data_IF_581830182808
#
_entry.id   IF_581830182808
#
_cell.length_a   1.000
_cell.length_b   1.000
_cell.length_c   1.000
_cell.angle_alpha   90.00
_cell.angle_beta   90.00
_cell.angle_gamma   90.00
#
_symmetry.space_group_name_H-M   'P 1'
#
loop_
_entity.id
_entity.type
_entity.pdbx_description
1 polymer ?
#
# COMPACT_ATOMS: atom_id res chain seq x y z
N UNK A 1 -21.93 14.02 16.03
CA UNK A 1 -21.35 13.58 15.01
C UNK A 1 -21.44 12.07 15.40
N UNK A 2 -21.89 10.99 15.00
CA UNK A 2 -21.76 9.60 15.51
C UNK A 2 -20.47 8.59 15.50
N UNK A 3 -20.26 7.72 15.88
CA UNK A 3 -19.13 6.79 15.47
C UNK A 3 -18.77 6.79 14.18
N UNK A 4 -19.52 6.23 13.54
CA UNK A 4 -19.92 5.48 11.98
C UNK A 4 -19.31 6.65 11.54
N UNK A 5 -19.84 7.81 11.97
CA UNK A 5 -19.81 9.15 10.82
C UNK A 5 -18.26 9.13 10.66
N UNK A 6 -17.69 9.05 12.08
CA UNK A 6 -15.86 9.72 12.25
C UNK A 6 -15.36 8.55 11.62
N UNK A 7 -15.78 7.21 11.81
CA UNK A 7 -15.19 6.37 11.05
C UNK A 7 -14.95 6.26 9.61
N UNK A 8 -16.36 6.89 8.74
CA UNK A 8 -16.32 7.21 7.63
C UNK A 8 -15.49 8.55 7.25
N UNK A 9 -15.53 9.23 8.07
CA UNK A 9 -14.32 10.50 7.56
C UNK A 9 -12.82 9.79 7.88
N UNK A 10 -12.41 9.24 8.74
CA UNK A 10 -10.77 8.59 8.74
C UNK A 10 -10.90 7.89 7.27
N UNK A 11 -12.15 6.75 6.99
CA UNK A 11 -11.67 5.98 5.73
C UNK A 11 -12.02 6.87 4.45
N UNK A 12 -12.51 7.69 4.01
CA UNK A 12 -12.08 9.35 2.98
C UNK A 12 -10.70 9.89 3.10
N UNK A 13 -10.56 9.56 4.80
CA UNK A 13 -9.14 11.09 3.93
C UNK A 13 -7.69 10.04 3.67
N UNK A 14 -8.19 8.32 4.32
CA UNK A 14 -6.70 7.64 3.93
C UNK A 14 -7.14 7.23 2.58
N UNK A 15 -8.55 6.98 2.14
CA UNK A 15 -8.67 6.62 0.60
C UNK A 15 -8.06 7.93 0.11
N UNK A 16 -8.54 9.25 0.35
CA UNK A 16 -8.02 10.45 -0.18
C UNK A 16 -6.19 10.27 -0.62
N UNK A 17 -5.87 9.96 0.47
CA UNK A 17 -4.31 10.16 0.43
C UNK A 17 -3.63 9.53 -0.54
N UNK A 18 -4.13 7.69 -0.35
CA UNK A 18 -3.67 6.74 -1.37
C UNK A 18 -4.30 6.85 -2.73
N UNK A 19 -5.15 7.32 -3.55
CA UNK A 19 -5.41 7.92 -4.94
C UNK A 19 -4.52 9.46 -5.06
N UNK A 20 -4.34 10.00 -3.65
CA UNK A 20 -3.11 11.11 -4.63
C UNK A 20 -2.28 10.68 -5.15
N UNK A 21 -1.38 9.25 -3.86
CA UNK A 21 -0.29 9.01 -4.01
C UNK A 21 -0.09 7.89 -5.67
N UNK A 22 -1.50 7.02 -5.86
CA UNK A 22 -1.25 6.95 -7.04
C UNK A 22 -1.44 7.76 -8.27
N UNK A 23 -1.88 8.51 -8.06
CA UNK A 23 -2.00 9.67 -9.39
C UNK A 23 -0.65 10.46 -9.49
N UNK A 24 -0.03 10.27 -8.42
CA UNK A 24 1.58 11.17 -8.64
C UNK A 24 2.74 9.41 -9.22
N UNK A 25 2.16 8.36 -8.78
CA UNK A 25 2.33 7.20 -9.51
C UNK A 25 2.54 7.31 -11.02
N UNK A 26 1.18 7.47 -11.53
CA UNK A 26 1.07 6.90 -12.35
C UNK A 26 1.57 8.31 -13.34
N UNK A 27 1.93 9.66 -12.88
CA UNK A 27 2.50 10.43 -13.44
C UNK A 27 4.11 10.03 -13.94
N UNK A 28 4.31 9.61 -12.89
CA UNK A 28 6.04 9.38 -12.85
C UNK A 28 6.06 8.05 -13.91
N UNK A 29 5.33 6.92 -13.89
CA UNK A 29 5.40 6.24 -15.11
C UNK A 29 5.15 6.52 -16.38
N UNK A 30 4.20 7.74 -16.72
CA UNK A 30 3.56 7.92 -17.96
C UNK A 30 5.08 8.70 -18.18
N UNK A 31 6.13 9.41 -17.92
CA UNK A 31 6.94 10.23 -18.06
C UNK A 31 8.20 9.80 -18.62
N UNK A 32 8.09 8.18 -17.49
CA UNK A 32 9.15 6.89 -17.89
C UNK A 32 9.16 6.68 -19.28
N UNK A 33 7.90 6.20 -19.72
CA UNK A 33 7.04 5.60 -20.98
C UNK A 33 7.74 6.71 -22.23
N UNK A 34 6.93 7.89 -21.96
CA UNK A 34 7.28 8.61 -23.30
C UNK A 34 8.84 9.11 -23.09
N UNK A 35 9.68 9.11 -22.18
CA UNK A 35 11.04 9.42 -22.23
C UNK A 35 12.07 8.19 -23.16
N UNK A 36 11.54 6.77 -22.49
CA UNK A 36 12.19 5.90 -23.15
C UNK A 36 11.54 5.78 -24.62
N UNK A 37 10.34 5.92 -25.04
CA UNK A 37 9.86 6.24 -26.14
C UNK A 37 10.61 7.06 -27.31
N UNK A 38 10.35 8.14 -26.39
CA UNK A 38 11.25 8.84 -27.89
C UNK A 38 12.85 8.63 -27.71
N UNK A 39 13.16 8.13 -26.56
CA UNK A 39 15.14 7.57 -26.83
C UNK A 39 14.79 6.28 -27.90
N UNK A 40 14.00 5.25 -27.63
CA UNK A 40 14.00 4.39 -29.15
C UNK A 40 13.62 5.24 -30.01
N UNK A 41 12.93 6.41 -30.41
CA UNK A 41 12.48 6.52 -31.47
C UNK A 41 13.69 7.65 -32.61
N UNK A 42 13.95 8.22 -31.40
CA UNK A 42 15.59 9.06 -32.17
C UNK A 42 16.73 8.18 -32.20
N UNK A 43 16.53 6.87 -31.45
CA UNK A 43 17.78 6.18 -32.14
C UNK A 43 17.57 5.00 -33.26
N UNK A 44 16.08 4.68 -33.32
CA UNK A 44 15.61 3.88 -34.46
C UNK A 44 16.25 4.90 -35.79
N UNK A 45 15.52 5.73 -36.31
CA UNK A 45 15.97 6.90 -37.49
C UNK A 45 17.86 6.33 -37.28
N UNK A 46 18.51 6.89 -36.57
CA UNK A 46 20.25 6.47 -36.83
C UNK A 46 19.92 5.19 -37.08
N UNK A 47 19.24 4.10 -36.75
CA UNK A 47 19.72 2.55 -37.36
C UNK A 47 19.23 2.23 -38.41
N UNK A 48 18.04 2.66 -39.44
CA UNK A 48 17.93 2.51 -40.60
C UNK A 48 18.73 3.07 -41.32
N UNK A 49 20.30 4.40 -41.26
CA UNK A 49 20.55 5.14 -42.41
C UNK A 49 21.93 4.42 -42.72
N UNK A 50 22.11 3.36 -41.62
CA UNK A 50 23.39 2.82 -41.44
C UNK A 50 23.84 1.46 -42.54
N UNK A 51 22.86 1.26 -43.38
CA UNK A 51 22.73 -0.41 -43.90
C UNK A 51 23.84 -0.30 -45.03
N UNK A 52 24.79 0.48 -45.47
CA UNK A 52 25.79 0.16 -46.21
C UNK A 52 27.06 0.19 -45.91
N UNK A 53 27.61 -1.25 -45.85
CA UNK A 53 29.44 -1.28 -45.37
C UNK A 53 29.43 -2.32 -44.48
N UNK A 54 30.90 -2.53 -44.38
CA UNK A 54 31.07 -3.61 -44.20
C UNK A 54 30.98 -4.36 -42.98
N UNK A 55 30.06 -5.66 -42.51
CA UNK A 55 29.63 -6.34 -41.16
C UNK A 55 29.88 -5.98 -40.23
N UNK A 56 31.29 -6.14 -39.94
CA UNK A 56 32.23 -5.80 -38.88
C UNK A 56 31.90 -4.93 -38.24
N UNK A 57 31.79 -3.71 -38.74
CA UNK A 57 31.74 -2.22 -38.01
C UNK A 57 30.21 -2.06 -37.95
N UNK A 58 29.40 -2.35 -38.79
CA UNK A 58 27.74 -2.55 -38.91
C UNK A 58 27.20 -3.24 -37.33
N UNK A 59 28.16 -4.07 -36.82
CA UNK A 59 27.93 -5.02 -35.27
C UNK A 59 28.31 -4.15 -34.63
N UNK A 60 29.24 -3.60 -34.24
CA UNK A 60 30.39 -2.79 -33.46
C UNK A 60 29.08 -1.55 -33.50
N UNK A 61 28.96 -1.24 -34.22
CA UNK A 61 28.21 0.69 -34.17
C UNK A 61 26.92 -0.27 -33.76
N UNK A 62 26.67 -0.96 -33.71
CA UNK A 62 24.81 -1.72 -33.21
C UNK A 62 25.03 -1.91 -31.62
N UNK A 63 26.07 -2.84 -31.16
CA UNK A 63 26.24 -3.16 -30.06
C UNK A 63 26.76 -2.13 -29.16
N UNK A 64 27.60 -0.61 -29.50
CA UNK A 64 27.77 0.79 -29.16
C UNK A 64 26.64 1.14 -28.92
N UNK A 65 25.92 0.97 -29.85
CA UNK A 65 24.65 2.09 -29.41
C UNK A 65 23.73 1.82 -28.74
N UNK A 66 23.82 -0.11 -29.23
CA UNK A 66 22.52 -0.98 -27.51
C UNK A 66 23.02 -0.61 -26.36
N UNK A 67 24.43 -0.49 -26.15
CA UNK A 67 24.90 -0.10 -24.85
C UNK A 67 24.54 1.01 -24.30
N UNK A 68 24.85 2.29 -25.72
CA UNK A 68 24.60 3.59 -25.25
C UNK A 68 23.09 3.84 -24.21
N UNK A 69 21.74 3.22 -25.32
CA UNK A 69 20.68 3.01 -24.86
C UNK A 69 20.40 2.56 -23.89
N UNK A 70 20.56 1.37 -23.38
CA UNK A 70 20.55 0.45 -22.11
C UNK A 70 21.27 1.78 -20.98
N UNK A 71 22.23 2.02 -21.05
CA UNK A 71 22.96 3.36 -20.16
C UNK A 71 21.64 4.38 -19.69
N UNK A 72 21.14 5.04 -21.19
CA UNK A 72 19.88 6.17 -20.89
C UNK A 72 18.45 5.35 -20.27
N UNK A 73 18.59 3.84 -20.84
CA UNK A 73 17.12 3.47 -20.11
C UNK A 73 17.36 3.76 -18.80
N UNK A 74 18.67 3.19 -18.33
CA UNK A 74 18.97 2.79 -16.73
C UNK A 74 18.85 4.07 -15.72
N UNK A 75 19.38 5.54 -16.38
CA UNK A 75 19.29 7.08 -16.35
C UNK A 75 17.39 7.55 -16.01
N UNK A 76 16.82 7.03 -16.64
CA UNK A 76 15.47 7.11 -16.62
C UNK A 76 14.73 6.36 -15.16
N UNK A 77 15.12 4.90 -15.60
CA UNK A 77 14.20 4.67 -14.18
C UNK A 77 14.91 4.72 -12.47
N UNK A 78 16.84 5.15 -13.16
CA UNK A 78 16.65 5.43 -11.36
C UNK A 78 16.15 6.96 -11.30
N UNK A 79 15.48 8.17 -12.17
CA UNK A 79 14.71 8.99 -11.62
C UNK A 79 13.17 8.08 -11.35
N UNK A 80 12.58 7.50 -12.27
CA UNK A 80 11.02 6.40 -11.94
C UNK A 80 11.62 6.02 -10.01
N UNK A 81 12.55 5.56 -10.20
CA UNK A 81 12.74 4.63 -8.39
C UNK A 81 12.37 6.31 -7.35
N UNK A 82 13.52 7.10 -7.40
CA UNK A 82 13.78 8.28 -6.73
C UNK A 82 12.24 8.66 -6.78
N UNK A 83 11.48 9.15 -7.60
CA UNK A 83 10.57 9.70 -7.38
C UNK A 83 9.26 9.04 -6.85
N UNK A 84 8.98 7.73 -7.57
CA UNK A 84 8.33 6.69 -6.75
C UNK A 84 8.47 6.28 -5.33
N UNK A 85 9.25 6.01 -4.80
CA UNK A 85 9.82 6.19 -3.48
C UNK A 85 9.63 6.96 -2.74
N UNK A 86 10.07 8.34 -2.97
CA UNK A 86 9.94 9.90 -2.40
C UNK A 86 8.31 9.27 -2.05
N UNK A 87 7.62 9.67 -3.16
CA UNK A 87 6.00 9.58 -3.15
C UNK A 87 5.55 8.59 -2.43
N UNK A 88 5.57 7.04 -2.39
CA UNK A 88 5.30 6.39 -1.35
C UNK A 88 5.96 6.30 0.00
N UNK A 89 7.22 6.40 0.23
CA UNK A 89 7.14 6.68 1.89
C UNK A 89 6.72 7.74 2.39
N UNK A 90 6.46 8.53 2.09
CA UNK A 90 5.61 10.01 2.24
C UNK A 90 4.54 9.61 2.40
N UNK A 91 3.61 9.40 1.37
CA UNK A 91 2.78 9.10 1.57
C UNK A 91 1.84 7.90 2.89
N UNK A 92 2.79 7.25 2.70
CA UNK A 92 2.72 6.12 3.95
C UNK A 92 3.05 6.74 5.53
N UNK A 93 3.81 7.16 5.61
CA UNK A 93 4.05 8.44 6.74
C UNK A 93 2.40 9.49 7.15
N UNK A 94 2.24 9.71 6.28
CA UNK A 94 1.28 10.60 6.27
C UNK A 94 -0.09 9.59 6.70
N UNK A 95 -0.33 8.65 5.99
CA UNK A 95 -1.34 7.24 6.00
C UNK A 95 -1.05 6.92 7.59
N UNK A 96 -0.55 6.07 8.12
CA UNK A 96 0.18 6.19 9.23
C UNK A 96 -0.53 7.15 10.33
N UNK A 97 0.27 8.06 10.10
CA UNK A 97 -0.37 9.28 11.38
C UNK A 97 -1.82 9.63 11.22
N UNK A 98 -2.33 10.39 9.83
CA UNK A 98 -4.08 10.11 9.82
C UNK A 98 -4.44 8.95 10.51
N UNK A 99 -4.40 7.97 10.46
CA UNK A 99 -4.88 6.57 11.33
C UNK A 99 -4.81 6.92 12.83
N UNK A 100 -3.78 6.72 12.95
CA UNK A 100 -3.53 7.07 14.49
C UNK A 100 -4.29 8.14 14.95
N UNK A 101 -3.89 9.62 14.31
CA UNK A 101 -4.85 10.16 15.36
C UNK A 101 -5.94 10.94 14.85
N UNK A 102 -6.78 10.26 14.16
CA UNK A 102 -8.29 9.80 13.29
C UNK A 102 -8.90 9.18 14.73
N UNK A 103 -8.33 8.29 15.10
CA UNK A 103 -8.98 7.10 16.12
C UNK A 103 -8.94 7.55 17.29
N UNK A 104 -7.46 8.32 17.83
CA UNK A 104 -7.48 8.86 18.84
C UNK A 104 -8.17 10.17 18.88
N UNK A 105 -8.46 10.70 17.85
CA UNK A 105 -9.68 11.93 18.47
C UNK A 105 -11.05 11.32 18.17
N UNK A 106 -11.21 10.17 17.60
CA UNK A 106 -12.80 9.43 17.74
C UNK A 106 -12.51 9.18 19.22
N UNK A 107 -12.32 8.40 20.16
CA UNK A 107 -11.70 7.93 21.29
C UNK A 107 -12.57 8.48 21.88
N UNK A 108 -11.28 9.83 22.16
CA UNK A 108 -11.16 10.95 23.09
C UNK A 108 -12.62 11.92 23.12
N UNK A 109 -13.36 12.32 22.37
CA UNK A 109 -14.69 12.14 21.70
C UNK A 109 -15.56 11.79 22.32
N UNK A 110 -16.05 10.63 21.91
CA UNK A 110 -16.68 9.38 23.08
C UNK A 110 -16.09 9.50 24.75
N UNK A 111 -15.12 8.92 25.02
CA UNK A 111 -14.89 9.05 26.61
C UNK A 111 -15.44 9.95 26.95
N UNK A 112 -15.04 11.85 26.23
CA UNK A 112 -15.20 12.84 27.08
C UNK A 112 -16.91 12.65 27.35
N UNK A 113 -17.79 12.03 26.87
CA UNK A 113 -19.14 12.15 27.06
C UNK A 113 -19.48 11.15 28.29
N UNK A 114 -18.64 10.49 28.43
CA UNK A 114 -18.56 9.69 29.62
C UNK A 114 -17.87 10.44 30.70
N UNK A 115 -16.95 11.30 30.79
CA UNK A 115 -16.11 11.80 31.98
C UNK A 115 -14.94 11.42 31.85
N UNK A 116 -14.25 10.49 30.84
CA UNK A 116 -12.90 9.94 30.57
C UNK A 116 -12.32 11.31 29.77
N UNK A 117 -11.18 11.55 30.09
CA UNK A 117 -9.98 12.69 29.65
C UNK A 117 -8.96 12.04 28.94
N UNK A 118 -9.16 11.68 27.77
CA UNK A 118 -7.69 11.17 26.63
C UNK A 118 -7.39 12.74 26.22
N UNK A 119 -5.68 12.59 26.40
CA UNK A 119 -4.89 14.08 25.97
C UNK A 119 -4.68 13.80 24.96
N UNK A 120 -4.15 14.70 23.48
CA UNK A 120 -3.97 14.68 22.44
C UNK A 120 -2.29 14.28 22.56
N UNK A 121 -2.18 12.99 22.00
CA UNK A 121 -0.48 12.46 21.54
C UNK A 121 -0.23 12.19 20.27
N UNK A 122 0.81 12.40 20.06
CA UNK A 122 1.14 12.18 18.01
C UNK A 122 1.76 10.57 18.48
N UNK A 123 1.79 10.10 17.13
CA UNK A 123 2.71 8.22 17.68
C UNK A 123 3.61 9.06 17.76
N UNK A 124 4.96 7.55 18.57
CA UNK A 124 6.34 7.50 18.76
C UNK A 124 6.56 7.93 17.49
N UNK A 125 7.51 8.97 17.24
CA UNK A 125 8.35 8.70 15.70
C UNK A 125 9.23 7.94 15.37
N UNK A 126 9.60 6.99 16.04
CA UNK A 126 10.59 6.04 16.08
C UNK A 126 9.93 4.63 15.69
N UNK A 127 8.63 4.31 16.63
CA UNK A 127 7.57 3.01 15.82
C UNK A 127 7.32 3.39 14.86
N UNK A 128 6.73 4.65 14.56
CA UNK A 128 5.98 5.14 13.38
C UNK A 128 7.23 4.82 11.99
N UNK A 129 8.36 5.05 12.71
CA UNK A 129 9.52 4.77 11.47
C UNK A 129 10.08 3.35 10.99
N UNK A 130 10.06 2.69 12.02
CA UNK A 130 9.65 1.31 12.17
C UNK A 130 8.32 0.44 11.24
N UNK A 131 7.40 1.35 11.85
CA UNK A 131 6.00 0.58 11.22
C UNK A 131 5.97 1.34 9.37
N UNK A 132 6.48 2.07 9.41
CA UNK A 132 6.56 2.65 7.91
C UNK A 132 7.55 2.21 6.90
N UNK A 133 8.96 2.09 7.58
CA UNK A 133 10.30 1.52 6.77
C UNK A 133 10.78 0.06 6.69
N UNK A 134 9.87 -0.77 8.09
CA UNK A 134 11.00 -2.09 8.16
C UNK A 134 11.91 -2.22 8.29
N UNK A 135 12.14 -1.13 9.43
CA UNK A 135 13.69 -0.71 9.55
C UNK A 135 14.18 -1.13 10.83
N UNK A 136 14.49 -2.97 10.99
CA UNK A 136 14.96 -3.27 12.53
C UNK A 136 15.87 -2.77 13.21
N UNK A 137 16.72 -1.67 12.81
CA UNK A 137 17.97 -1.01 13.40
C UNK A 137 17.19 -0.18 14.14
N UNK A 138 16.55 0.48 13.67
CA UNK A 138 15.51 1.62 14.88
C UNK A 138 14.93 1.02 15.73
N UNK A 139 15.26 -0.04 16.23
CA UNK A 139 14.35 -1.05 17.65
C UNK A 139 15.74 -0.03 18.84
N UNK A 140 16.55 -0.47 18.42
CA UNK A 140 17.95 0.24 19.38
C UNK A 140 17.32 0.98 20.29
N UNK A 141 16.72 2.05 19.23
CA UNK A 141 16.74 3.60 20.00
C UNK A 141 15.25 3.83 20.89
N UNK A 142 14.36 2.70 20.85
CA UNK A 142 13.53 2.67 21.50
C UNK A 142 13.52 2.19 23.12
N UNK A 143 13.88 2.92 24.31
CA UNK A 143 14.05 2.59 25.49
C UNK A 143 12.97 1.82 25.84
N UNK A 144 11.67 2.15 26.28
CA UNK A 144 10.59 1.93 26.80
C UNK A 144 10.20 0.56 25.92
N UNK A 145 9.91 -0.74 27.01
CA UNK A 145 9.98 -2.21 26.27
C UNK A 145 8.66 -2.38 25.62
N UNK A 146 7.59 -1.80 26.15
CA UNK A 146 6.19 -2.50 25.75
C UNK A 146 6.22 -1.30 23.96
N UNK A 147 6.65 -0.40 23.76
CA UNK A 147 6.72 0.68 22.13
C UNK A 147 7.52 -0.36 21.88
N UNK A 148 8.71 -0.88 22.36
CA UNK A 148 9.91 -1.59 21.73
C UNK A 148 8.86 -2.91 20.93
N UNK A 149 8.46 -3.78 22.05
CA UNK A 149 7.41 -4.78 21.68
C UNK A 149 6.41 -4.78 20.14
N UNK A 150 5.87 -3.40 20.52
CA UNK A 150 4.74 -2.92 19.53
C UNK A 150 5.86 -2.86 18.21
N UNK A 151 6.61 -1.44 18.19
CA UNK A 151 7.64 -1.86 16.80
C UNK A 151 7.73 -3.01 15.97
N UNK A 152 8.74 -3.98 17.14
CA UNK A 152 9.01 -5.05 16.56
C UNK A 152 7.67 -5.83 15.59
N UNK A 153 6.46 -5.80 16.64
CA UNK A 153 5.28 -6.70 15.81
C UNK A 153 5.01 -5.60 14.36
N UNK A 154 5.61 -4.67 14.26
CA UNK A 154 5.06 -3.39 13.25
C UNK A 154 5.67 -3.62 12.05
N UNK A 155 6.88 -4.54 11.87
CA UNK A 155 8.39 -5.08 11.20
C UNK A 155 7.07 -6.11 10.29
N UNK A 156 7.17 -6.16 9.02
CA UNK A 156 6.66 -6.93 7.78
C UNK A 156 6.59 -8.80 7.87
N UNK A 157 6.27 -9.64 8.44
CA UNK A 157 6.91 -10.90 8.95
C UNK A 157 7.39 -11.40 7.59
N UNK A 158 7.62 -10.92 6.54
CA UNK A 158 8.31 -11.15 5.63
C UNK A 158 9.67 -10.86 5.49
N UNK A 159 10.33 -9.67 6.60
CA UNK A 159 11.18 -9.25 6.90
C UNK A 159 11.63 -8.07 5.69
N UNK A 160 10.52 -7.92 4.89
CA UNK A 160 11.04 -7.55 3.44
C UNK A 160 10.86 -5.60 3.87
N UNK A 161 11.90 -4.80 3.85
CA UNK A 161 11.33 -3.16 3.83
C UNK A 161 10.71 -2.58 2.68
N UNK A 162 9.86 -1.80 3.48
CA UNK A 162 9.46 -0.61 1.78
C UNK A 162 10.31 -0.64 0.48
N UNK A 163 11.53 -0.29 1.15
CA UNK A 163 12.43 0.09 0.14
C UNK A 163 12.94 -1.05 -0.92
N UNK A 164 12.86 -2.06 -0.09
CA UNK A 164 13.77 -3.55 -0.68
C UNK A 164 12.74 -4.01 -1.49
N UNK A 165 11.50 -3.53 -1.05
CA UNK A 165 10.39 -4.45 -2.50
C UNK A 165 9.87 -3.26 -2.93
N UNK A 166 10.23 -2.22 -3.18
CA UNK A 166 10.39 -1.05 -3.85
C UNK A 166 11.91 -1.11 -4.96
N UNK A 167 12.98 -1.15 -4.88
CA UNK A 167 13.68 -1.32 -5.48
C UNK A 167 13.95 -2.77 -6.14
N UNK A 168 13.92 -4.01 -5.40
CA UNK A 168 13.41 -5.34 -6.54
C UNK A 168 12.11 -4.97 -7.65
N UNK A 169 11.59 -4.17 -7.03
CA UNK A 169 10.19 -4.19 -8.33
C UNK A 169 10.55 -3.26 -9.69
N UNK A 170 11.69 -2.09 -9.24
CA UNK A 170 12.46 -1.58 -10.18
C UNK A 170 13.21 -2.09 -10.91
N UNK A 171 14.12 -3.08 -10.72
CA UNK A 171 14.92 -3.74 -10.84
C UNK A 171 14.83 -5.12 -12.29
N UNK A 172 13.54 -5.77 -11.49
CA UNK A 172 12.72 -6.43 -12.29
C UNK A 172 11.97 -5.27 -13.67
N UNK A 173 11.63 -4.77 -13.46
CA UNK A 173 10.64 -3.86 -14.65
C UNK A 173 11.72 -2.88 -15.47
N UNK A 174 13.32 -2.84 -15.33
CA UNK A 174 14.29 -2.06 -15.96
C UNK A 174 14.61 -3.72 -16.62
N UNK A 175 14.78 -4.56 -16.58
CA UNK A 175 15.01 -6.17 -16.85
C UNK A 175 14.04 -6.14 -17.51
N UNK A 176 12.64 -5.83 -17.68
CA UNK A 176 11.65 -6.35 -18.68
C UNK A 176 12.12 -5.37 -20.02
N UNK A 177 11.96 -3.92 -19.71
CA UNK A 177 11.85 -2.76 -20.51
C UNK A 177 13.03 -3.19 -21.29
N UNK A 178 14.26 -3.47 -20.73
CA UNK A 178 15.63 -3.27 -21.83
C UNK A 178 15.88 -4.90 -22.66
N UNK A 179 14.56 -5.95 -22.06
CA UNK A 179 14.06 -7.17 -23.00
C UNK A 179 13.35 -6.75 -24.12
N UNK A 180 12.49 -6.31 -24.15
CA UNK A 180 11.38 -5.44 -24.83
C UNK A 180 12.42 -4.61 -26.11
N UNK A 181 13.19 -3.50 -25.40
CA UNK A 181 14.27 -2.65 -26.47
C UNK A 181 14.95 -3.54 -27.05
N UNK A 182 15.66 -4.55 -26.49
CA UNK A 182 16.61 -5.46 -27.42
C UNK A 182 15.93 -6.08 -28.31
N UNK A 183 15.02 -6.95 -28.08
CA UNK A 183 14.26 -8.14 -28.56
C UNK A 183 14.08 -6.89 -29.73
N UNK A 184 13.31 -5.71 -29.91
CA UNK A 184 12.67 -5.22 -30.51
C UNK A 184 13.36 -4.92 -31.84
N UNK A 185 14.21 -4.07 -31.36
CA UNK A 185 15.95 -4.24 -32.32
C UNK A 185 16.30 -4.90 -32.78
N UNK A 186 16.56 -6.02 -32.24
CA UNK A 186 17.26 -7.43 -33.07
C UNK A 186 16.20 -8.13 -33.91
N UNK A 187 14.87 -8.01 -33.64
CA UNK A 187 13.83 -8.59 -35.11
C UNK A 187 13.89 -7.50 -35.54
N UNK A 188 14.52 -6.43 -36.39
CA UNK A 188 14.05 -5.38 -36.59
C UNK A 188 12.58 -5.08 -37.04
N UNK A 189 11.58 -5.13 -36.03
CA UNK A 189 10.69 -4.87 -35.40
C UNK A 189 10.00 -3.00 -35.80
N UNK A 190 9.19 -2.89 -35.87
CA UNK A 190 8.76 -0.94 -36.26
C UNK A 190 8.58 -0.82 -35.18
N UNK A 191 9.04 0.86 -35.40
CA UNK A 191 9.13 1.49 -33.94
C UNK A 191 7.64 1.98 -33.53
N UNK A 192 6.11 1.51 -34.50
CA UNK A 192 5.04 1.62 -33.80
C UNK A 192 4.85 0.13 -33.07
N UNK A 193 5.57 -0.62 -33.19
CA UNK A 193 5.37 -2.24 -32.39
C UNK A 193 6.53 -2.32 -31.33
N UNK A 194 7.33 -1.41 -31.61
CA UNK A 194 8.16 -1.41 -30.07
C UNK A 194 7.52 -0.09 -28.92
N UNK A 195 6.70 1.01 -29.59
CA UNK A 195 6.14 1.63 -29.15
C UNK A 195 4.81 1.43 -28.26
N UNK A 196 4.23 0.61 -28.55
CA UNK A 196 2.94 -0.32 -28.21
C UNK A 196 3.77 -1.45 -27.11
N UNK A 197 4.90 -2.08 -27.41
CA UNK A 197 5.26 -3.27 -26.46
C UNK A 197 5.67 -2.13 -25.14
N UNK A 198 5.96 -0.98 -25.16
CA UNK A 198 6.45 -0.24 -24.31
C UNK A 198 5.82 0.01 -23.62
N UNK A 199 4.58 0.47 -23.87
CA UNK A 199 3.08 1.24 -23.30
C UNK A 199 2.53 -0.01 -22.36
N UNK A 200 2.51 -1.37 -22.92
CA UNK A 200 1.65 -2.40 -22.30
C UNK A 200 2.31 -2.65 -21.12
N UNK A 201 4.23 -2.93 -21.56
CA UNK A 201 5.49 -3.22 -20.33
C UNK A 201 5.24 -2.18 -19.23
N UNK A 202 4.73 -0.56 -19.66
CA UNK A 202 4.73 0.09 -18.18
C UNK A 202 3.64 0.44 -17.86
N UNK A 203 2.54 0.26 -18.52
CA UNK A 203 1.06 -0.05 -17.24
C UNK A 203 1.29 -1.85 -16.56
N UNK A 204 1.69 -2.81 -17.01
CA UNK A 204 1.94 -3.72 -15.79
C UNK A 204 2.86 -3.11 -14.63
N UNK A 205 4.17 -2.14 -15.32
CA UNK A 205 4.79 -1.98 -14.07
C UNK A 205 3.75 -0.82 -13.25
N UNK A 206 3.21 0.00 -13.52
CA UNK A 206 2.37 0.71 -12.96
C UNK A 206 1.39 0.59 -12.32
N UNK A 207 0.87 -0.61 -12.61
CA UNK A 207 -0.14 -1.49 -11.65
C UNK A 207 0.81 -2.29 -10.69
N UNK A 208 1.85 -2.58 -10.76
CA UNK A 208 2.63 -3.91 -9.64
C UNK A 208 3.11 -2.52 -8.86
N UNK A 209 3.11 -1.17 -9.03
CA UNK A 209 3.97 -0.13 -8.01
C UNK A 209 2.09 0.25 -7.53
N UNK A 210 1.25 0.60 -7.90
CA UNK A 210 -0.17 0.35 -7.15
C UNK A 210 -0.78 -0.75 -5.92
N UNK A 211 0.02 -1.34 -6.53
CA UNK A 211 -0.55 -2.95 -5.65
C UNK A 211 0.21 -2.70 -4.73
N UNK A 212 2.05 -2.01 -4.10
CA UNK A 212 2.34 -2.47 -3.58
C UNK A 212 1.55 -0.76 -2.24
N UNK A 213 1.26 0.00 -3.41
CA UNK A 213 0.72 1.37 -2.71
C UNK A 213 -0.48 0.77 -1.51
N UNK A 214 -1.55 0.24 -2.31
CA UNK A 214 -2.80 -0.62 -1.82
C UNK A 214 -2.91 -1.25 -0.65
N UNK A 215 -1.97 -2.34 -1.05
CA UNK A 215 -1.21 -3.30 0.20
C UNK A 215 -0.64 -2.35 1.47
N UNK A 216 0.14 -1.90 1.12
CA UNK A 216 1.22 -1.13 2.19
C UNK A 216 0.10 0.04 2.97
N UNK A 217 -0.77 1.06 2.20
CA UNK A 217 -1.39 1.87 2.55
C UNK A 217 -2.31 1.34 3.63
N UNK A 218 -3.07 0.14 3.39
CA UNK A 218 -4.21 -0.41 4.31
C UNK A 218 -3.66 -1.17 5.41
N UNK A 219 -2.45 -1.74 5.05
CA UNK A 219 -1.06 -2.52 6.43
C UNK A 219 -0.82 -0.95 7.15
N UNK A 220 -0.42 -0.08 6.55
CA UNK A 220 -0.07 0.99 7.55
C UNK A 220 -1.22 1.73 8.16
N UNK A 221 -1.98 2.12 7.69
CA UNK A 221 -3.49 2.69 7.98
C UNK A 221 -3.71 1.65 9.32
N UNK A 222 -3.64 0.40 9.38
CA UNK A 222 -4.19 -0.62 10.38
C UNK A 222 -3.11 -0.13 11.63
N UNK A 223 -2.00 -0.41 11.47
CA UNK A 223 -0.95 -0.26 11.82
C UNK A 223 -0.49 1.22 12.86
N UNK A 224 -1.35 1.69 12.31
CA UNK A 224 -1.48 3.32 13.16
C UNK A 224 -2.79 3.15 14.00
N UNK A 225 -4.03 2.95 13.83
CA UNK A 225 -4.79 2.66 14.15
C UNK A 225 -4.48 1.61 15.87
N UNK A 226 -3.95 0.40 15.52
CA UNK A 226 -3.29 -0.63 16.82
C UNK A 226 -2.13 0.47 17.45
N UNK A 227 -1.56 1.10 16.72
CA UNK A 227 -0.45 1.96 18.04
C UNK A 227 -1.35 2.25 18.79
N UNK A 228 -2.78 3.20 18.30
CA UNK A 228 -3.12 4.39 19.12
C UNK A 228 -4.13 3.38 20.28
N UNK A 229 -4.63 2.28 19.66
CA UNK A 229 -5.27 0.81 20.70
C UNK A 229 -4.52 0.83 22.12
N UNK A 230 -3.37 0.47 21.69
CA UNK A 230 -2.13 0.01 22.61
C UNK A 230 -1.78 1.14 23.83
N UNK A 231 -1.60 2.48 22.79
CA UNK A 231 -1.58 3.16 23.89
C UNK A 231 -2.68 3.94 24.55
N UNK A 232 -4.13 3.94 24.25
CA UNK A 232 -4.98 3.72 24.86
C UNK A 232 -5.73 2.97 25.84
N UNK A 233 -4.61 1.55 26.01
CA UNK A 233 -4.72 0.72 26.85
C UNK A 233 -4.01 1.15 27.83
N UNK A 234 -2.72 1.67 27.72
CA UNK A 234 -1.67 1.85 28.52
C UNK A 234 -1.89 3.18 29.44
N UNK A 235 -2.83 4.16 28.86
CA UNK A 235 -3.31 5.18 29.65
C UNK A 235 -4.94 4.27 30.53
N UNK A 236 -4.65 3.43 30.54
CA UNK A 236 -6.20 3.00 31.50
C UNK A 236 -7.49 2.57 30.45
N UNK A 237 -7.72 2.91 29.45
CA UNK A 237 -8.62 3.08 28.47
C UNK A 237 -9.37 1.61 28.49
N UNK A 238 -10.60 1.24 28.58
CA UNK A 238 -10.69 -0.35 28.32
C UNK A 238 -11.52 -0.35 27.27
N UNK A 239 -10.78 -0.68 26.15
CA UNK A 239 -10.80 -1.21 24.44
C UNK A 239 -10.97 -2.43 24.34
N UNK A 240 -11.37 -3.11 23.56
CA UNK A 240 -10.88 -4.19 22.55
C UNK A 240 -11.26 -4.02 21.11
N UNK A 241 -10.29 -4.20 20.16
CA UNK A 241 -10.65 -4.26 19.12
C UNK A 241 -11.44 -5.16 17.97
N UNK A 242 -12.20 -4.46 17.05
CA UNK A 242 -13.28 -5.42 16.97
C UNK A 242 -12.43 -5.56 14.84
N UNK A 243 -12.82 -6.75 14.45
CA UNK A 243 -12.63 -6.55 13.06
C UNK A 243 -13.50 -6.45 11.89
N UNK A 244 -13.31 -5.23 10.99
CA UNK A 244 -14.26 -4.80 10.15
C UNK A 244 -14.29 -5.63 9.05
N UNK A 245 -14.52 -5.98 8.37
CA UNK A 245 -14.26 -6.63 6.68
C UNK A 245 -15.21 -5.46 6.51
N UNK A 246 -14.53 -5.34 4.59
CA UNK A 246 -15.24 -4.46 3.79
C UNK A 246 -16.46 -5.07 3.34
N UNK A 247 -17.67 -4.21 3.14
CA UNK A 247 -18.85 -5.15 2.81
C UNK A 247 -19.35 -5.52 1.45
N UNK A 248 -18.28 -5.99 0.65
CA UNK A 248 -18.66 -6.11 -0.69
C UNK A 248 -18.23 -7.53 -1.32
N UNK A 249 -18.80 -7.95 -2.62
CA UNK A 249 -18.76 -9.18 -3.17
C UNK A 249 -16.95 -9.79 -3.54
N UNK A 250 -16.33 -8.91 -2.87
CA UNK A 250 -14.69 -8.72 -3.45
C UNK A 250 -13.85 -9.29 -2.38
N UNK A 251 -14.44 -9.18 -1.07
CA UNK A 251 -14.18 -10.04 0.18
C UNK A 251 -13.73 -10.93 0.53
N UNK A 252 -12.74 -12.01 1.02
CA UNK A 252 -12.03 -12.61 0.74
C UNK A 252 -12.96 -13.89 1.54
N UNK A 253 -13.70 -14.93 2.22
CA UNK A 253 -14.53 -15.98 2.74
C UNK A 253 -13.62 -16.04 4.28
N UNK A 254 -12.56 -16.27 4.21
CA UNK A 254 -11.56 -16.00 5.21
C UNK A 254 -11.42 -14.45 6.12
N UNK A 255 -11.76 -13.64 5.44
CA UNK A 255 -12.06 -12.35 5.63
C UNK A 255 -13.60 -11.96 6.29
N UNK A 256 -14.39 -12.68 5.56
CA UNK A 256 -16.01 -12.50 5.49
C UNK A 256 -15.85 -13.34 7.55
N UNK A 257 -15.20 -14.53 7.76
CA UNK A 257 -15.55 -15.01 8.79
C UNK A 257 -14.73 -14.42 10.07
N UNK A 258 -13.75 -13.18 9.72
CA UNK A 258 -13.22 -12.23 10.28
C UNK A 258 -14.00 -11.51 11.35
N UNK A 259 -15.57 -10.89 10.08
CA UNK A 259 -16.28 -10.11 10.40
C UNK A 259 -16.88 -9.95 11.65
N UNK A 260 -16.93 -9.19 12.59
CA UNK A 260 -17.32 -8.76 14.41
C UNK A 260 -16.32 -9.69 14.80
N UNK A 261 -15.59 -10.20 14.64
CA UNK A 261 -14.71 -10.98 15.98
C UNK A 261 -14.01 -9.66 16.79
N UNK A 262 -13.78 -10.12 17.72
CA UNK A 262 -13.00 -9.14 18.98
C UNK A 262 -11.69 -9.83 18.75
N UNK A 263 -10.58 -9.27 18.90
CA UNK A 263 -9.31 -10.00 19.80
C UNK A 263 -9.17 -10.45 20.66
N UNK A 264 -7.87 -11.40 20.85
CA UNK A 264 -8.33 -12.81 21.56
C UNK A 264 -7.78 -11.45 23.22
N UNK A 265 -7.32 -12.90 24.37
CA UNK A 265 -6.52 -12.43 24.97
C UNK A 265 -5.13 -11.42 25.08
N UNK A 266 -4.60 -12.24 23.96
CA UNK A 266 -3.04 -11.84 23.20
C UNK A 266 -3.11 -10.54 22.57
N UNK A 267 -4.47 -9.91 22.23
CA UNK A 267 -4.58 -8.99 20.72
C UNK A 267 -4.56 -9.16 19.80
N UNK A 268 -4.81 -10.61 19.23
CA UNK A 268 -4.45 -11.43 17.89
C UNK A 268 -6.09 -11.59 17.27
N UNK A 269 -6.16 -11.17 16.18
CA UNK A 269 -6.86 -12.19 15.08
C UNK A 269 -6.22 -13.34 14.64
N UNK A 270 -7.96 -14.86 14.69
CA UNK A 270 -6.97 -15.97 13.51
C UNK A 270 -7.97 -16.16 12.88
N UNK A 271 -6.81 -17.29 11.92
CA UNK A 271 -7.91 -17.63 10.65
C UNK A 271 -7.01 -18.56 10.33
N UNK A 272 -7.30 -19.68 9.63
CA UNK A 272 -6.93 -20.87 8.61
C UNK A 272 -5.30 -20.97 9.72
N UNK A 273 -4.92 -20.76 10.85
CA UNK A 273 -3.76 -21.07 11.78
C UNK A 273 -2.79 -20.19 11.70
N UNK A 274 -3.43 -18.66 11.08
CA UNK A 274 -2.26 -17.59 10.81
C UNK A 274 -2.91 -16.69 11.94
N UNK A 275 -2.45 -15.69 12.57
CA UNK A 275 -2.56 -14.84 13.81
C UNK A 275 -1.94 -13.00 13.18
N UNK A 276 -2.69 -12.56 13.46
CA UNK A 276 -2.34 -10.96 13.24
C UNK A 276 -2.73 -10.39 14.43
N UNK A 277 -2.27 -8.80 14.46
CA UNK A 277 -2.47 -7.96 15.46
C UNK A 277 -3.60 -7.02 14.78
N UNK A 278 -3.40 -6.93 12.96
CA UNK A 278 -4.57 -5.97 12.54
C UNK A 278 -4.54 -6.64 11.39
N UNK A 279 -5.06 -5.98 10.12
CA UNK A 279 -5.23 -6.05 8.77
C UNK A 279 -4.18 -6.11 8.22
N UNK A 280 -3.39 -6.97 6.91
CA UNK A 280 -2.03 -6.92 6.57
C UNK A 280 -1.23 -7.22 7.52
N UNK A 281 -1.61 -8.01 8.65
CA UNK A 281 -0.62 -8.44 9.80
C UNK A 281 -0.32 -9.75 9.76
N UNK A 282 -0.79 -11.18 8.62
CA UNK A 282 -1.15 -12.31 8.69
C UNK A 282 0.41 -12.93 8.26
N UNK A 283 1.55 -12.23 7.76
CA UNK A 283 2.69 -12.44 6.65
C UNK A 283 2.41 -13.16 5.41
N UNK A 284 1.12 -13.82 5.24
CA UNK A 284 0.63 -14.75 4.18
C UNK A 284 0.35 -13.48 2.92
N UNK A 285 0.78 -13.53 1.77
CA UNK A 285 0.45 -13.05 0.79
C UNK A 285 -0.87 -13.05 0.06
N UNK A 286 -1.58 -14.07 0.34
CA UNK A 286 -3.05 -14.21 -0.02
C UNK A 286 -4.16 -14.07 0.77
N UNK A 287 -3.31 -13.49 2.01
CA UNK A 287 -4.13 -12.76 3.07
C UNK A 287 -3.89 -11.37 3.21
N UNK A 288 -2.54 -10.81 3.05
CA UNK A 288 -2.22 -9.47 3.24
C UNK A 288 -2.72 -9.03 1.72
N UNK A 289 -1.86 -9.00 0.50
CA UNK A 289 -1.90 -8.78 -0.61
C UNK A 289 -3.45 -8.09 -1.01
N UNK A 290 -4.07 -6.37 -1.31
CA UNK A 290 -5.24 -5.96 -1.58
C UNK A 290 -6.31 -6.41 -0.02
N UNK A 291 -5.94 -6.63 1.08
CA UNK A 291 -6.90 -6.54 1.96
C UNK A 291 -7.45 -5.30 2.05
N UNK A 292 -8.38 -4.65 2.51
CA UNK A 292 -9.61 -3.77 2.52
C UNK A 292 -10.41 -3.73 4.31
N UNK A 293 -9.83 -4.78 4.79
CA UNK A 293 -10.23 -4.51 6.24
C UNK A 293 -9.89 -3.94 7.36
N UNK A 294 -10.73 -3.48 8.33
CA UNK A 294 -10.09 -2.52 9.02
C UNK A 294 -10.28 -2.77 10.43
N UNK A 295 -9.56 -2.44 11.25
CA UNK A 295 -10.17 -3.03 12.88
C UNK A 295 -10.73 -1.38 13.02
N UNK A 296 -11.73 -1.46 14.39
CA UNK A 296 -12.17 -0.93 15.38
C UNK A 296 -12.01 -0.55 16.51
N UNK A 297 -12.09 0.31 17.61
CA UNK A 297 -11.75 0.26 19.02
C UNK A 297 -13.43 0.25 19.67
N UNK A 298 -13.41 -0.64 20.28
CA UNK A 298 -14.89 -0.74 20.56
C UNK A 298 -14.32 -0.66 22.56
N UNK A 299 -14.66 0.58 22.85
CA UNK A 299 -14.73 1.20 24.07
C UNK A 299 -15.97 0.59 24.93
N UNK A 300 -15.77 0.03 26.35
CA UNK A 300 -16.79 -0.64 26.80
C UNK A 300 -18.07 0.14 27.82
N UNK A 301 -19.08 0.04 26.91
CA UNK A 301 -20.44 0.57 26.93
C UNK A 301 -20.65 1.56 25.72
N UNK A 302 -19.59 1.83 24.62
CA UNK A 302 -20.11 2.69 23.51
C UNK A 302 -20.17 1.92 22.41
N UNK A 303 -20.67 1.04 22.33
CA UNK A 303 -20.03 0.09 21.33
C UNK A 303 -21.05 0.45 19.68
N UNK A 304 -20.45 0.44 18.51
CA UNK A 304 -20.80 0.66 17.43
C UNK A 304 -22.15 -0.11 16.88
N UNK A 305 -23.05 0.89 16.73
CA UNK A 305 -24.71 0.36 16.29
C UNK A 305 -24.98 0.61 14.82
N UNK A 306 -23.72 1.05 14.04
CA UNK A 306 -23.95 1.50 12.61
C UNK A 306 -22.94 1.24 11.98
N UNK A 307 -22.82 0.36 10.42
CA UNK A 307 -21.60 0.89 9.61
C UNK A 307 -21.93 1.15 8.17
N UNK A 308 -21.01 1.76 7.22
CA UNK A 308 -21.48 1.68 5.88
C UNK A 308 -21.05 0.43 5.45
N UNK A 309 -21.82 0.17 4.64
CA UNK A 309 -22.20 -0.83 3.47
C UNK A 309 -21.89 -0.74 2.43
N UNK A 310 -21.76 -1.66 1.29
CA UNK A 310 -22.39 -1.64 -0.14
C UNK A 310 -23.30 -2.31 -0.51
N UNK A 311 -24.70 -2.00 -0.94
CA UNK A 311 -25.40 -2.59 -1.55
C UNK A 311 -25.03 -3.59 -2.43
N UNK A 312 -25.31 -4.67 -2.54
CA UNK A 312 -24.53 -6.33 -3.52
C UNK A 312 -24.94 -5.82 -4.63
N UNK A 313 -26.26 -5.13 -4.89
CA UNK A 313 -27.31 -5.39 -6.15
C UNK A 313 -27.58 -3.50 -6.79
N UNK A 314 -27.15 -2.68 -6.09
CA UNK A 314 -27.40 -1.68 -6.45
C UNK A 314 -25.41 -1.02 -6.63
N UNK A 315 -24.54 -1.73 -5.97
CA UNK A 315 -23.06 -1.25 -6.58
C UNK A 315 -23.12 0.34 -5.06
N UNK A 316 -24.49 0.61 -4.53
CA UNK A 316 -24.36 2.03 -3.74
C UNK A 316 -23.69 1.93 -2.67
N UNK A 317 -23.32 2.59 -1.94
CA UNK A 317 -22.92 3.01 -0.69
C UNK A 317 -23.91 3.35 0.19
N UNK A 318 -24.40 2.69 1.27
CA UNK A 318 -25.09 2.91 2.37
C UNK A 318 -25.16 2.87 4.42
N UNK A 319 -25.57 3.51 4.30
CA UNK A 319 -25.38 3.22 6.57
C UNK A 319 -26.10 1.67 6.75
N UNK A 320 -25.89 0.58 7.73
CA UNK A 320 -26.55 0.04 7.85
C UNK A 320 -26.50 0.13 8.89
N UNK A 321 -27.21 -0.87 10.25
CA UNK A 321 -26.87 -1.36 11.59
C UNK A 321 -25.83 -2.05 11.24
N UNK A 322 -24.97 -1.95 12.69
CA UNK A 322 -23.74 -3.15 13.07
C UNK A 322 -24.22 -4.17 13.05
N UNK A 323 -23.67 -4.98 11.89
CA UNK A 323 -24.07 -6.24 11.47
C UNK A 323 -22.81 -7.34 11.09
N UNK A 324 -22.64 -8.39 11.44
CA UNK A 324 -21.50 -9.31 10.93
C UNK A 324 -22.00 -9.55 8.99
N UNK A 325 -20.74 -9.60 8.59
CA UNK A 325 -20.86 -9.93 7.00
C UNK A 325 -21.56 -10.97 6.18
N UNK A 326 -22.15 -11.57 7.19
CA UNK A 326 -23.35 -12.77 6.67
C UNK A 326 -24.37 -12.59 6.81
N UNK A 327 -24.59 -11.52 8.20
CA UNK A 327 -26.05 -10.96 8.55
C UNK A 327 -26.62 -10.18 7.42
N UNK A 328 -25.27 -9.34 6.72
CA UNK A 328 -25.41 -8.01 5.66
C UNK A 328 -26.22 -8.67 4.54
N UNK A 329 -25.21 -10.01 3.77
CA UNK A 329 -25.44 -10.85 2.55
C UNK A 329 -26.68 -10.83 2.42
N UNK A 330 -27.25 -12.02 3.85
CA UNK A 330 -28.59 -12.08 3.01
C UNK A 330 -29.87 -11.51 3.85
N UNK A 331 -29.68 -10.10 3.85
CA UNK A 331 -30.66 -9.43 3.95
C UNK A 331 -30.58 -8.04 2.94
N UNK A 332 -29.61 -7.66 2.00
CA UNK A 332 -29.17 -6.56 1.24
C UNK A 332 -28.63 -5.44 2.42
N UNK A 333 -28.59 -4.19 1.67
CA UNK A 333 -28.54 -3.20 2.83
C UNK A 333 -30.36 -3.42 3.49
#
# INVERSE_FOLDING_TARGET
MTYSQMQTAKNKTIDSILLSIESEIKKTYRFGRDSITSLVGSNYQKYLVGVDGADYYKTLNLYNRLKTMEQEIKGVYIQIGKETRKTITKGMYTTFDESYLMDRYTTAFFADQIGSNIKYSAPNPIVREVAVTGDATRLTAIRDKRLRKIAEGMIPPSGDTLTGILVNNLNQELTKTLRVVKQGLINGQSYVKQAQALKETFNGNAYNALRVVRTEGNRLANAGTYLNSEDLKAEGVRIRRQWVATLDGRTRDSHQALDGQYEDENGLFHIHGLSARYPGDFGDPAEDIHCRCTTIDVVQGLEPTLRRGVNPVTGKSDIASYRDYNKWKKQGL
#
